data_IF_287211780285
#
_entry.id   IF_287211780285
#
_cell.length_a   1.000
_cell.length_b   1.000
_cell.length_c   1.000
_cell.angle_alpha   90.00
_cell.angle_beta   90.00
_cell.angle_gamma   90.00
#
_symmetry.space_group_name_H-M   'P 1'
#
loop_
_entity.id
_entity.type
_entity.pdbx_description
1 polymer ?
#
# COMPACT_ATOMS: atom_id res chain seq x y z
N UNK A 1 10.44 -28.24 2.59
CA UNK A 1 8.78 -28.09 2.55
C UNK A 1 8.50 -26.82 2.88
N UNK A 2 7.96 -26.04 1.91
CA UNK A 2 7.19 -25.06 2.15
C UNK A 2 6.27 -24.92 2.76
N UNK A 3 5.74 -24.12 4.19
CA UNK A 3 5.08 -24.56 5.14
C UNK A 3 3.44 -24.31 4.51
N UNK A 4 2.80 -25.22 4.51
CA UNK A 4 1.67 -25.08 4.00
C UNK A 4 0.41 -24.44 4.21
N UNK A 5 0.84 -23.75 5.26
CA UNK A 5 -0.13 -22.33 5.72
C UNK A 5 0.53 -20.95 4.67
N UNK A 6 1.67 -20.76 4.54
CA UNK A 6 2.06 -20.06 3.24
C UNK A 6 1.48 -19.78 1.90
N UNK A 7 1.47 -21.31 1.44
CA UNK A 7 0.95 -21.48 0.02
C UNK A 7 -1.01 -20.83 0.23
N UNK A 8 -1.16 -21.19 1.51
CA UNK A 8 -3.03 -20.94 1.67
C UNK A 8 -3.73 -19.47 1.99
N UNK A 9 -2.18 -18.70 2.50
CA UNK A 9 -2.89 -17.79 2.57
C UNK A 9 -2.80 -16.69 1.02
N UNK A 10 -1.40 -17.16 0.60
CA UNK A 10 -1.19 -16.23 -0.27
C UNK A 10 -2.34 -16.39 -1.90
N UNK A 11 -2.54 -17.52 -1.97
CA UNK A 11 -3.75 -18.47 -2.57
C UNK A 11 -5.48 -17.95 -2.14
N UNK A 12 -5.56 -17.55 -0.77
CA UNK A 12 -6.88 -17.23 -0.41
C UNK A 12 -6.92 -15.49 -0.81
N UNK A 13 -5.84 -15.06 -0.69
CA UNK A 13 -5.05 -13.38 -1.05
C UNK A 13 -5.80 -13.11 -1.97
N UNK A 14 -5.14 -13.56 -3.32
CA UNK A 14 -5.54 -13.49 -4.78
C UNK A 14 -6.49 -14.14 -5.06
N UNK A 15 -7.28 -15.59 -4.83
CA UNK A 15 -8.80 -15.99 -4.84
C UNK A 15 -9.88 -14.77 -4.66
N UNK A 16 -9.45 -13.83 -2.80
CA UNK A 16 -10.19 -12.97 -2.74
C UNK A 16 -10.17 -11.74 -3.31
N UNK A 17 -9.21 -11.21 -3.99
CA UNK A 17 -8.68 -10.39 -4.54
C UNK A 17 -9.94 -10.66 -6.52
N UNK A 18 -9.44 -12.13 -6.91
CA UNK A 18 -10.39 -12.04 -8.06
C UNK A 18 -11.90 -11.67 -7.72
N UNK A 19 -12.17 -12.00 -6.55
CA UNK A 19 -13.64 -12.36 -6.56
C UNK A 19 -13.97 -10.80 -6.22
N UNK A 20 -13.72 -9.93 -5.62
CA UNK A 20 -13.55 -8.53 -5.44
C UNK A 20 -13.29 -7.76 -7.17
N UNK A 21 -12.41 -8.10 -8.01
CA UNK A 21 -12.54 -7.64 -8.88
C UNK A 21 -13.58 -8.32 -9.71
N UNK A 22 -13.98 -9.47 -9.82
CA UNK A 22 -15.49 -9.81 -10.83
C UNK A 22 -16.23 -9.08 -9.81
N UNK A 23 -16.34 -8.27 -9.12
CA UNK A 23 -17.29 -7.48 -8.45
C UNK A 23 -18.56 -8.04 -8.24
N UNK A 24 -18.59 -9.79 -7.25
CA UNK A 24 -19.34 -10.49 -7.27
C UNK A 24 -19.76 -10.28 -5.87
N UNK A 25 -18.91 -9.61 -4.94
CA UNK A 25 -19.90 -8.68 -3.39
C UNK A 25 -19.81 -7.60 -3.76
N UNK A 26 -20.84 -7.00 -3.24
CA UNK A 26 -21.20 -5.63 -3.73
C UNK A 26 -20.04 -4.42 -2.77
N UNK A 27 -19.75 -3.42 -3.92
CA UNK A 27 -18.34 -2.43 -2.78
C UNK A 27 -18.82 -1.92 -1.81
N UNK A 28 -20.12 -1.78 -1.35
CA UNK A 28 -20.52 -1.22 0.13
C UNK A 28 -19.99 -2.52 1.09
N UNK A 29 -20.07 -3.34 0.88
CA UNK A 29 -19.84 -4.76 1.42
C UNK A 29 -18.16 -4.49 1.52
N UNK A 30 -17.25 -4.36 0.53
CA UNK A 30 -16.29 -3.91 0.78
C UNK A 30 -15.35 -3.08 1.62
N UNK A 31 -16.27 -1.81 1.35
CA UNK A 31 -16.35 -0.87 1.71
C UNK A 31 -16.21 -0.56 3.27
N UNK A 32 -17.01 -1.49 3.91
CA UNK A 32 -17.36 -1.62 5.49
C UNK A 32 -16.36 -2.80 5.88
N UNK A 33 -15.66 -3.11 5.13
CA UNK A 33 -14.83 -4.35 5.67
C UNK A 33 -13.18 -2.78 6.13
N UNK A 34 -13.45 -2.07 4.87
CA UNK A 34 -12.24 -1.41 4.46
C UNK A 34 -12.15 -0.23 6.03
N UNK A 35 -13.58 0.24 6.31
CA UNK A 35 -13.62 1.06 7.64
C UNK A 35 -13.35 -0.01 9.05
N UNK A 36 -13.87 -1.05 8.91
CA UNK A 36 -13.23 -2.00 10.03
C UNK A 36 -11.48 -2.17 10.20
N UNK A 37 -10.77 -1.94 8.73
CA UNK A 37 -9.58 -2.35 9.05
C UNK A 37 -9.04 -0.69 9.53
N UNK A 38 -9.58 0.35 8.95
CA UNK A 38 -9.17 1.77 9.38
C UNK A 38 -9.13 1.92 11.05
N UNK A 39 -10.70 1.53 11.37
CA UNK A 39 -10.70 1.27 12.71
C UNK A 39 -9.52 0.77 13.76
N UNK A 40 -9.23 -0.75 13.14
CA UNK A 40 -8.73 -1.51 13.88
C UNK A 40 -6.90 -1.03 13.65
N UNK A 41 -6.40 -0.40 12.59
CA UNK A 41 -5.46 0.36 12.48
C UNK A 41 -5.24 1.74 13.77
N UNK A 42 -6.38 2.64 13.46
CA UNK A 42 -6.58 3.50 15.27
C UNK A 42 -6.54 3.10 16.19
N UNK A 43 -6.82 1.98 16.40
CA UNK A 43 -7.19 0.85 17.62
C UNK A 43 -5.76 1.05 18.21
N UNK A 44 -5.25 0.29 17.47
CA UNK A 44 -3.97 -0.49 17.65
C UNK A 44 -2.72 0.12 17.83
N UNK A 45 -2.99 1.63 16.86
CA UNK A 45 -2.02 2.82 16.95
C UNK A 45 -2.60 3.20 18.35
N UNK A 46 -3.62 3.63 18.68
CA UNK A 46 -3.73 3.85 19.88
C UNK A 46 -3.60 2.98 21.47
N UNK A 47 -3.52 1.69 21.13
CA UNK A 47 -2.84 0.38 22.02
C UNK A 47 -1.32 0.42 22.01
N UNK A 48 -0.52 1.45 21.20
CA UNK A 48 0.68 1.35 20.48
C UNK A 48 0.99 -0.32 20.82
N UNK A 49 0.55 -1.11 19.92
CA UNK A 49 0.02 -2.26 19.53
C UNK A 49 1.20 -2.27 17.64
N UNK A 50 1.96 -2.32 18.13
CA UNK A 50 2.91 -1.69 16.59
C UNK A 50 2.72 -3.34 15.63
N UNK A 51 2.71 -4.37 16.59
CA UNK A 51 2.64 -6.13 16.10
C UNK A 51 1.56 -5.95 15.04
N UNK A 52 0.53 -5.41 15.43
CA UNK A 52 -0.79 -5.23 15.22
C UNK A 52 -1.13 -4.26 14.22
N UNK A 53 -0.75 -3.08 14.45
CA UNK A 53 -0.45 -2.12 13.43
C UNK A 53 -0.59 -2.22 12.50
N UNK A 54 1.18 -2.41 11.69
CA UNK A 54 1.92 -3.43 10.61
C UNK A 54 1.17 -4.22 10.14
N UNK A 55 0.41 -4.92 10.91
CA UNK A 55 0.07 -6.35 10.41
C UNK A 55 -1.47 -5.51 9.32
N UNK A 56 -2.23 -5.15 9.77
CA UNK A 56 -3.56 -4.35 9.45
C UNK A 56 -3.11 -2.80 8.06
N UNK A 57 -2.36 -2.32 8.32
CA UNK A 57 -1.98 -1.33 7.69
C UNK A 57 -1.74 -1.54 6.22
N UNK A 58 -0.81 -2.67 5.99
CA UNK A 58 -0.70 -2.69 4.00
C UNK A 58 -2.17 -3.70 3.79
N UNK A 59 -2.91 -4.27 4.05
CA UNK A 59 -4.37 -4.27 3.72
C UNK A 59 -4.97 -2.98 3.59
N UNK A 60 -5.25 -1.73 4.39
CA UNK A 60 -5.65 -0.89 4.32
C UNK A 60 -5.10 -0.12 2.73
N UNK A 61 -3.85 0.17 2.92
CA UNK A 61 -3.17 0.55 1.65
C UNK A 61 -3.67 0.41 0.45
N UNK A 62 -3.74 -1.27 0.11
CA UNK A 62 -4.01 -2.19 -0.57
C UNK A 62 -5.47 -1.82 -1.21
N UNK A 63 -5.99 -1.99 0.06
CA UNK A 63 -7.58 -1.96 -0.86
C UNK A 63 -8.03 -0.80 -1.24
N UNK A 64 -7.26 0.54 -0.38
CA UNK A 64 -7.86 1.83 -0.97
C UNK A 64 -7.93 2.18 -2.51
N UNK A 65 -6.91 1.42 -2.91
CA UNK A 65 -7.32 1.45 -4.68
C UNK A 65 -8.48 1.38 -5.52
N UNK A 66 -9.29 0.19 -4.54
CA UNK A 66 -10.64 -0.63 -5.07
C UNK A 66 -11.50 0.53 -4.38
N UNK A 67 -11.34 0.94 -3.44
CA UNK A 67 -12.36 1.87 -2.78
C UNK A 67 -12.53 3.35 -3.31
N UNK A 68 -11.50 3.82 -3.62
CA UNK A 68 -11.65 4.95 -4.51
C UNK A 68 -11.96 5.16 -5.64
N UNK A 69 -12.16 3.63 -6.40
CA UNK A 69 -12.89 3.83 -7.74
C UNK A 69 -14.24 3.04 -7.51
N UNK A 70 -14.60 2.76 -6.77
CA UNK A 70 -15.56 1.82 -6.40
C UNK A 70 -16.81 2.23 -5.15
N UNK A 71 -16.29 2.71 -4.47
CA UNK A 71 -17.12 3.82 -3.03
C UNK A 71 -16.90 4.80 -2.91
N UNK A 72 -17.50 5.78 -3.51
CA UNK A 72 -17.90 6.94 -4.07
C UNK A 72 -18.13 7.89 -2.10
N UNK A 73 -18.46 7.10 -1.28
CA UNK A 73 -19.20 7.60 -0.19
C UNK A 73 -17.95 7.88 1.18
N UNK A 74 -17.28 7.06 0.76
CA UNK A 74 -15.97 7.21 1.19
C UNK A 74 -14.35 8.12 1.32
N UNK A 75 -14.24 9.15 2.20
CA UNK A 75 -13.63 9.86 1.64
C UNK A 75 -12.22 9.69 0.95
N UNK A 76 -12.17 10.26 -0.48
CA UNK A 76 -10.97 10.20 -1.40
C UNK A 76 -9.88 10.00 -0.79
N UNK A 77 -9.37 11.32 0.39
CA UNK A 77 -8.03 11.25 0.77
C UNK A 77 -8.02 10.03 2.60
N UNK A 78 -9.02 9.23 2.41
CA UNK A 78 -9.07 8.10 3.72
C UNK A 78 -7.58 7.65 3.71
N UNK A 79 -6.95 7.17 3.35
CA UNK A 79 -5.12 6.63 4.06
C UNK A 79 -4.25 8.18 4.69
N UNK A 80 -4.54 9.04 4.00
CA UNK A 80 -3.36 10.43 4.02
C UNK A 80 -4.64 10.68 5.62
N UNK A 81 -5.78 10.29 5.92
CA UNK A 81 -5.99 10.41 6.85
C UNK A 81 -5.89 9.78 8.09
N UNK A 82 -5.99 8.38 8.33
CA UNK A 82 -5.47 7.28 8.53
C UNK A 82 -4.00 7.64 9.16
N UNK A 83 -3.03 8.09 7.88
CA UNK A 83 -1.54 8.34 8.63
C UNK A 83 -1.31 9.51 9.30
N UNK A 84 -2.25 10.09 8.93
CA UNK A 84 -2.45 11.40 9.55
C UNK A 84 -2.42 10.73 11.43
N UNK A 85 -4.09 10.81 11.50
CA UNK A 85 -4.47 10.30 12.78
C UNK A 85 -3.93 8.85 13.75
N UNK A 86 -3.28 7.88 12.87
CA UNK A 86 -2.61 6.81 13.19
C UNK A 86 -0.95 7.22 14.02
N UNK A 87 -0.30 7.98 12.94
CA UNK A 87 1.52 8.24 13.20
C UNK A 87 0.72 9.47 14.22
N UNK A 88 -0.06 10.26 14.03
CA UNK A 88 0.00 11.52 15.04
C UNK A 88 -0.22 10.79 16.63
N UNK A 89 -0.89 10.09 16.85
CA UNK A 89 -0.76 9.45 18.00
C UNK A 89 0.09 8.50 18.18
N UNK A 90 0.79 7.60 17.52
CA UNK A 90 1.76 7.22 18.03
C UNK A 90 3.32 8.25 18.28
N UNK A 91 3.40 9.08 17.64
CA UNK A 91 4.55 10.40 17.95
C UNK A 91 3.76 10.49 19.48
N UNK A 92 2.54 11.28 19.71
CA UNK A 92 2.46 11.59 21.10
C UNK A 92 2.73 11.13 21.78
N UNK A 93 2.52 9.19 21.90
CA UNK A 93 2.98 8.50 22.60
C UNK A 93 4.05 8.02 22.70
N UNK A 94 5.23 8.61 21.66
CA UNK A 94 6.65 7.97 21.92
C UNK A 94 7.44 9.08 22.13
N UNK A 95 7.10 9.65 23.36
CA UNK A 95 7.62 11.19 23.72
C UNK A 95 8.96 10.89 24.68
N UNK A 96 9.22 9.60 24.80
CA UNK A 96 9.99 9.10 25.80
C UNK A 96 11.50 9.57 25.08
N UNK A 97 11.89 9.31 23.99
CA UNK A 97 12.88 9.30 23.33
C UNK A 97 13.60 11.19 22.65
N UNK A 98 14.39 11.55 23.29
CA UNK A 98 14.38 13.23 23.49
C UNK A 98 14.94 13.56 21.65
N UNK A 99 16.35 12.50 21.19
CA UNK A 99 16.46 13.00 20.09
C UNK A 99 16.82 11.42 18.89
N UNK A 100 16.01 12.14 17.77
CA UNK A 100 15.88 11.41 16.45
C UNK A 100 16.98 10.45 16.18
N UNK A 101 17.05 9.19 16.14
CA UNK A 101 18.35 7.96 15.54
C UNK A 101 18.56 8.56 14.60
N UNK A 102 18.60 8.94 13.31
CA UNK A 102 18.62 9.58 11.94
C UNK A 102 18.53 11.13 11.72
N UNK A 103 20.09 11.30 11.06
CA UNK A 103 20.21 12.43 10.91
C UNK A 103 19.72 13.03 8.96
N UNK A 104 19.08 11.94 8.90
CA UNK A 104 17.97 12.15 7.65
C UNK A 104 17.16 12.55 8.48
N UNK A 105 16.30 12.33 9.47
CA UNK A 105 15.45 13.57 10.39
C UNK A 105 15.59 14.99 9.87
N UNK A 106 16.93 15.92 9.96
CA UNK A 106 16.58 16.87 9.17
C UNK A 106 16.58 17.55 8.11
N UNK A 107 16.85 16.50 7.21
CA UNK A 107 16.80 16.89 5.53
C UNK A 107 15.36 16.86 5.48
N UNK A 108 14.26 15.86 6.31
CA UNK A 108 13.06 16.06 6.18
C UNK A 108 12.21 16.56 6.55
N UNK A 109 12.82 17.27 7.49
CA UNK A 109 12.11 18.29 8.20
C UNK A 109 12.26 19.95 7.54
N UNK A 110 13.31 19.96 6.69
CA UNK A 110 14.09 20.75 5.70
C UNK A 110 13.03 20.84 4.50
N UNK A 111 12.75 19.78 4.36
CA UNK A 111 12.15 19.21 3.06
C UNK A 111 9.92 19.19 3.33
N UNK A 112 10.21 19.12 4.69
CA UNK A 112 8.44 19.51 5.19
C UNK A 112 8.52 21.37 5.28
N UNK A 113 9.20 21.73 5.80
CA UNK A 113 9.03 23.18 5.28
C UNK A 113 8.99 23.86 4.24
N UNK A 114 9.89 23.33 2.77
CA UNK A 114 9.97 24.06 1.84
C UNK A 114 8.40 23.55 1.10
N UNK A 115 8.13 22.23 1.54
CA UNK A 115 6.54 22.16 0.72
C UNK A 115 5.44 22.91 1.61
N UNK A 116 5.52 23.27 2.50
CA UNK A 116 4.62 23.99 3.10
C UNK A 116 5.07 25.76 2.68
N UNK A 117 5.83 25.82 2.84
CA UNK A 117 6.52 27.42 1.88
C UNK A 117 5.79 27.16 0.72
N UNK A 118 6.22 26.38 -0.62
CA UNK A 118 6.20 26.15 -1.82
C UNK A 118 4.15 26.08 -1.82
N UNK A 119 3.41 25.52 -0.66
CA UNK A 119 1.79 25.50 -0.64
C UNK A 119 1.44 27.24 -0.15
N UNK A 120 2.41 27.64 -0.08
CA UNK A 120 1.14 29.44 0.39
C UNK A 120 1.38 30.48 -1.26
N UNK A 121 2.41 29.96 -2.14
CA UNK A 121 2.06 30.38 -3.42
C UNK A 121 1.63 29.03 -4.25
N UNK A 122 0.70 28.43 -4.41
CA UNK A 122 0.54 27.66 -5.74
C UNK A 122 0.23 28.05 -6.92
N UNK A 123 0.80 27.58 -8.29
CA UNK A 123 0.52 28.07 -9.46
C UNK A 123 -1.00 27.75 -9.45
N UNK A 124 -1.33 26.69 -8.97
CA UNK A 124 -2.64 25.97 -9.11
C UNK A 124 -3.46 25.88 -7.65
N UNK A 125 -4.21 26.31 -6.90
CA UNK A 125 -4.33 26.29 -5.90
C UNK A 125 -5.49 25.08 -5.15
N UNK A 126 -6.53 24.92 -6.47
CA UNK A 126 -7.61 23.58 -6.42
C UNK A 126 -6.39 22.33 -6.18
N UNK A 127 -5.32 22.34 -6.20
CA UNK A 127 -4.58 21.00 -6.38
C UNK A 127 -3.87 21.28 -5.12
N UNK A 128 -3.47 21.99 -4.48
CA UNK A 128 -3.05 22.35 -3.32
C UNK A 128 -3.23 21.54 -2.27
N UNK A 129 -4.60 21.46 -1.78
CA UNK A 129 -4.75 20.36 -1.07
C UNK A 129 -4.51 19.28 -1.09
N UNK A 130 -4.75 18.89 -2.12
CA UNK A 130 -4.03 17.05 -2.14
C UNK A 130 -2.87 17.13 -1.79
N UNK A 131 -2.27 18.05 -2.72
CA UNK A 131 -0.48 17.80 -2.73
C UNK A 131 -0.22 17.98 -0.88
N UNK A 132 -0.27 19.11 -0.50
CA UNK A 132 -0.45 19.33 0.75
C UNK A 132 -0.83 17.77 2.06
N UNK A 133 -1.65 17.45 1.95
CA UNK A 133 -2.04 16.12 2.26
C UNK A 133 -1.31 15.03 2.11
N UNK A 134 -0.71 14.72 0.91
CA UNK A 134 -0.06 13.64 0.70
C UNK A 134 1.40 13.82 1.69
N UNK A 135 2.01 15.16 0.97
CA UNK A 135 3.67 15.79 1.53
C UNK A 135 3.02 15.55 3.43
N UNK A 136 2.43 16.00 4.37
CA UNK A 136 1.97 16.33 5.51
C UNK A 136 2.32 14.69 6.10
N UNK A 137 1.11 13.85 5.73
CA UNK A 137 1.04 12.99 5.88
C UNK A 137 2.08 12.13 5.76
N UNK A 138 2.83 12.09 5.08
CA UNK A 138 4.29 11.00 4.83
C UNK A 138 5.31 11.79 5.59
N UNK A 139 5.33 13.53 5.80
CA UNK A 139 5.69 13.75 6.82
C UNK A 139 5.99 13.46 8.09
N UNK A 140 4.50 12.92 8.69
CA UNK A 140 4.20 12.34 10.15
C UNK A 140 4.64 11.21 10.16
N UNK A 141 4.84 10.75 9.51
CA UNK A 141 4.94 9.01 9.33
C UNK A 141 6.58 9.25 9.72
N UNK A 142 7.09 9.74 8.51
CA UNK A 142 8.63 10.08 8.71
C UNK A 142 9.44 10.38 9.84
N UNK A 143 8.40 11.90 10.40
CA UNK A 143 9.20 12.02 12.02
C UNK A 143 8.87 11.00 12.85
N UNK A 144 7.62 10.25 12.97
CA UNK A 144 7.00 9.30 14.14
C UNK A 144 8.54 7.96 13.97
N UNK A 145 8.74 7.86 12.46
CA UNK A 145 9.29 6.49 12.22
C UNK A 145 11.16 7.36 12.36
N UNK A 146 11.97 8.36 13.07
CA UNK A 146 12.63 9.13 12.85
C UNK A 146 13.12 9.03 14.31
N UNK A 147 11.88 8.73 15.34
CA UNK A 147 12.47 8.54 16.83
C UNK A 147 11.92 7.10 17.44
N UNK A 148 11.42 6.31 16.41
CA UNK A 148 11.36 4.90 16.43
C UNK A 148 12.20 4.17 15.52
N UNK A 149 13.16 3.06 16.30
CA UNK A 149 13.60 1.71 15.75
C UNK A 149 12.89 1.03 15.10
N UNK A 150 12.31 0.50 14.22
CA UNK A 150 11.38 -1.12 13.98
C UNK A 150 12.67 -1.57 14.31
N UNK A 151 12.30 -3.02 15.09
CA UNK A 151 13.05 -3.98 14.89
C UNK A 151 13.00 -5.18 13.58
N UNK A 152 13.74 -5.92 13.71
CA UNK A 152 13.82 -6.44 12.22
C UNK A 152 12.55 -7.37 11.93
N UNK A 153 11.99 -8.14 13.02
CA UNK A 153 10.46 -8.98 13.11
C UNK A 153 9.76 -8.23 13.07
N UNK A 154 9.86 -6.83 13.18
CA UNK A 154 8.11 -6.12 13.21
C UNK A 154 8.63 -5.68 11.15
N UNK A 155 9.47 -5.23 11.26
CA UNK A 155 9.74 -4.99 9.50
C UNK A 155 9.83 -6.34 8.78
N UNK A 156 10.03 -7.29 9.07
CA UNK A 156 9.97 -8.94 8.42
C UNK A 156 8.47 -9.02 8.52
N UNK A 157 7.58 -8.64 9.37
CA UNK A 157 6.12 -8.47 9.26
C UNK A 157 5.68 -7.55 8.85
N UNK A 158 5.78 -6.66 8.99
CA UNK A 158 5.09 -5.94 7.05
C UNK A 158 5.79 -6.31 6.33
N UNK A 159 6.81 -6.47 5.74
CA UNK A 159 7.06 -6.93 4.50
C UNK A 159 6.14 -8.07 3.87
N UNK A 160 6.15 -9.02 5.11
CA UNK A 160 5.37 -10.24 4.62
C UNK A 160 3.77 -10.01 4.50
N UNK A 161 3.20 -8.89 5.12
CA UNK A 161 1.89 -8.32 4.82
C UNK A 161 1.67 -7.73 3.48
N UNK A 162 2.34 -6.92 3.19
CA UNK A 162 2.80 -6.18 2.32
C UNK A 162 2.64 -7.16 1.05
N UNK A 163 3.41 -8.46 0.94
CA UNK A 163 3.18 -9.32 0.02
C UNK A 163 2.12 -10.02 -0.49
N UNK A 164 1.45 -10.23 0.74
CA UNK A 164 -0.46 -11.07 0.70
C UNK A 164 -0.96 -9.96 0.20
N UNK A 165 -0.97 -8.63 0.78
CA UNK A 165 -2.10 -7.35 0.30
C UNK A 165 -1.52 -7.16 -1.53
N UNK A 166 -0.41 -7.05 -1.97
CA UNK A 166 0.04 -7.02 -3.38
C UNK A 166 -0.91 -8.29 -4.26
N UNK A 167 -0.58 -9.26 -3.57
CA UNK A 167 -1.50 -10.09 -4.28
C UNK A 167 -2.90 -10.23 -4.11
N UNK A 168 -3.85 -9.73 -3.32
CA UNK A 168 -4.73 -9.55 -3.47
C UNK A 168 -5.12 -8.34 -4.27
N UNK A 169 -4.45 -7.32 -4.33
CA UNK A 169 -4.56 -6.33 -5.75
C UNK A 169 -4.00 -6.60 -7.00
N UNK A 170 -3.26 -7.64 -7.28
CA UNK A 170 -3.03 -8.41 -8.07
C UNK A 170 -3.58 -8.97 -8.53
N UNK A 171 -5.28 -9.81 -7.57
CA UNK A 171 -6.34 -10.73 -8.12
C UNK A 171 -7.42 -9.48 -8.76
N UNK A 172 -7.34 -8.56 -7.87
CA UNK A 172 -8.39 -7.46 -8.96
C UNK A 172 -8.05 -7.10 -9.96
N UNK A 173 -6.42 -6.88 -10.13
CA UNK A 173 -6.14 -6.57 -11.61
C UNK A 173 -6.82 -7.15 -12.93
N UNK A 174 -6.15 -8.66 -12.27
CA UNK A 174 -6.22 -9.98 -13.37
C UNK A 174 -7.18 -9.95 -13.94
N UNK A 175 -8.67 -9.64 -13.21
CA UNK A 175 -10.20 -9.77 -13.68
C UNK A 175 -10.24 -8.83 -14.90
N UNK A 176 -9.37 -7.77 -15.37
CA UNK A 176 -9.34 -7.18 -16.38
C UNK A 176 -9.08 -8.17 -17.59
N UNK A 177 -7.71 -8.66 -17.34
CA UNK A 177 -7.47 -9.82 -18.15
C UNK A 177 -8.51 -10.74 -18.64
N UNK A 178 -8.42 -11.72 -17.85
CA UNK A 178 -9.33 -12.28 -17.92
C UNK A 178 -10.64 -11.91 -18.77
N UNK A 179 -11.42 -11.00 -18.62
CA UNK A 179 -12.69 -10.63 -19.34
C UNK A 179 -12.19 -9.76 -20.69
N UNK A 180 -10.95 -9.06 -20.77
CA UNK A 180 -10.63 -9.49 -22.12
C UNK A 180 -10.94 -7.75 -23.04
N UNK A 181 -11.65 -6.96 -22.37
CA UNK A 181 -12.39 -5.98 -22.85
C UNK A 181 -11.27 -4.84 -22.47
N UNK A 182 -10.07 -4.67 -22.95
CA UNK A 182 -8.56 -3.85 -22.62
C UNK A 182 -8.75 -3.21 -23.86
N UNK A 183 -8.59 -1.66 -24.30
CA UNK A 183 -8.24 -1.14 -25.15
C UNK A 183 -6.81 -0.75 -24.77
N UNK A 184 -6.20 -1.08 -25.46
CA UNK A 184 -4.10 -0.72 -25.19
C UNK A 184 -4.52 0.74 -26.12
N UNK A 185 -4.13 1.96 -24.98
CA UNK A 185 -3.72 3.00 -26.08
C UNK A 185 -2.11 3.73 -25.83
N UNK A 186 -1.83 4.58 -26.55
CA UNK A 186 -0.42 5.04 -25.94
C UNK A 186 -0.09 5.55 -24.00
N UNK A 187 -0.74 5.52 -23.96
CA UNK A 187 -1.04 6.16 -22.37
C UNK A 187 -1.21 4.80 -21.28
N UNK A 188 -0.74 4.38 -20.02
CA UNK A 188 -1.27 3.57 -19.10
C UNK A 188 -2.62 3.37 -19.38
N UNK A 189 -3.06 2.30 -19.26
CA UNK A 189 -4.68 2.09 -19.15
C UNK A 189 -5.26 1.42 -17.95
N UNK A 190 -6.51 2.36 -18.27
CA UNK A 190 -7.13 2.04 -17.32
C UNK A 190 -8.29 1.02 -16.90
N UNK A 191 -8.46 0.86 -18.69
CA UNK A 191 -9.04 -1.29 -18.63
C UNK A 191 -8.12 -2.12 -18.00
N UNK A 192 -6.71 -1.85 -18.55
CA UNK A 192 -5.91 -2.78 -18.01
C UNK A 192 -5.80 -3.22 -16.30
N UNK A 193 -6.41 -2.27 -15.67
CA UNK A 193 -6.18 -1.77 -14.55
C UNK A 193 -7.26 -1.77 -13.53
N UNK A 194 -8.25 -2.79 -14.43
CA UNK A 194 -9.53 -3.17 -13.58
C UNK A 194 -10.56 -1.85 -13.12
N UNK A 195 -10.22 -0.39 -14.25
CA UNK A 195 -10.96 0.73 -14.05
C UNK A 195 -10.57 1.22 -12.32
N UNK A 196 -9.01 1.36 -12.21
CA UNK A 196 -8.15 1.53 -11.04
C UNK A 196 -7.38 2.15 -11.21
N UNK A 197 -6.60 3.32 -10.67
CA UNK A 197 -5.97 4.37 -11.07
C UNK A 197 -4.15 3.93 -11.50
N UNK A 198 -3.71 3.97 -12.53
CA UNK A 198 -3.22 2.92 -13.15
C UNK A 198 -1.35 3.16 -12.16
N UNK A 199 -0.98 4.46 -12.37
CA UNK A 199 0.15 5.50 -11.56
C UNK A 199 -0.07 5.03 -10.45
N UNK A 200 -1.11 4.69 -9.81
CA UNK A 200 -1.01 4.29 -7.98
C UNK A 200 -0.55 2.92 -7.97
N UNK A 201 -1.58 1.81 -9.30
CA UNK A 201 -0.90 0.81 -9.32
C UNK A 201 0.48 0.53 -9.45
N UNK A 202 1.52 0.99 -10.46
CA UNK A 202 2.67 0.78 -10.43
C UNK A 202 3.24 0.82 -9.58
N UNK A 203 3.11 2.07 -8.44
CA UNK A 203 3.91 2.04 -7.05
C UNK A 203 3.43 0.93 -6.50
N UNK A 204 2.32 0.78 -6.44
CA UNK A 204 2.29 -0.54 -5.30
C UNK A 204 2.43 -1.74 -6.07
N UNK A 205 2.90 -2.50 -7.23
CA UNK A 205 3.08 -3.54 -7.73
C UNK A 205 4.84 -3.33 -8.06
N UNK A 206 5.32 -2.68 -8.16
CA UNK A 206 6.55 -2.37 -8.00
C UNK A 206 7.50 -2.69 -6.63
N UNK A 207 6.35 -2.15 -5.54
CA UNK A 207 7.17 -1.81 -4.54
C UNK A 207 7.07 -3.31 -3.71
N UNK A 208 5.49 -4.42 -4.37
CA UNK A 208 5.65 -5.57 -4.16
C UNK A 208 7.04 -6.39 -4.86
N UNK A 209 6.85 -6.38 -6.23
CA UNK A 209 7.60 -6.96 -6.98
C UNK A 209 9.26 -7.01 -5.96
N UNK A 210 9.95 -5.63 -5.86
CA UNK A 210 11.11 -5.39 -5.06
C UNK A 210 10.95 -6.76 -3.90
N UNK A 211 10.05 -6.22 -3.06
CA UNK A 211 10.22 -7.18 -1.97
C UNK A 211 9.70 -8.32 -2.01
N UNK A 212 9.59 -9.09 -3.20
CA UNK A 212 9.14 -10.34 -3.31
C UNK A 212 10.66 -10.87 -3.84
N UNK A 213 11.13 -9.88 -4.53
CA UNK A 213 12.45 -10.15 -5.14
C UNK A 213 14.02 -10.05 -3.79
N UNK A 214 13.83 -9.34 -3.01
CA UNK A 214 14.86 -9.34 -1.95
C UNK A 214 14.41 -10.72 -1.29
N UNK A 215 12.98 -11.54 -1.02
CA UNK A 215 12.79 -12.20 -0.75
C UNK A 215 13.52 -13.63 -1.65
N UNK A 216 13.77 -13.43 -2.68
CA UNK A 216 14.06 -13.89 -3.87
C UNK A 216 15.75 -14.43 -3.46
N UNK A 217 16.56 -13.66 -2.57
CA UNK A 217 18.01 -13.17 -2.51
C UNK A 217 18.39 -13.77 -1.24
N UNK A 218 17.11 -13.33 -0.81
CA UNK A 218 17.39 -13.72 0.98
C UNK A 218 18.00 -15.21 1.51
N UNK A 219 18.69 -15.29 2.08
CA UNK A 219 19.30 -16.87 2.57
C UNK A 219 18.04 -17.16 3.67
N UNK A 220 17.47 -16.54 4.18
CA UNK A 220 16.52 -16.84 5.61
C UNK A 220 15.18 -17.42 4.85
N UNK A 221 14.85 -17.12 3.47
CA UNK A 221 13.63 -17.40 2.56
C UNK A 221 14.31 -18.57 1.51
N UNK A 222 15.11 -19.24 1.79
CA UNK A 222 15.93 -20.10 0.80
C UNK A 222 14.88 -21.63 0.73
N UNK A 223 13.75 -21.71 1.69
CA UNK A 223 12.72 -22.70 1.66
C UNK A 223 11.51 -22.25 0.76
N UNK A 224 11.18 -21.21 0.75
CA UNK A 224 10.18 -20.73 -0.19
C UNK A 224 10.42 -19.97 -1.55
N UNK A 225 12.10 -20.26 -1.90
CA UNK A 225 12.66 -19.35 -3.28
C UNK A 225 11.42 -19.79 -4.47
N UNK A 226 10.60 -20.96 -4.67
CA UNK A 226 10.42 -21.51 -5.81
C UNK A 226 8.64 -20.30 -5.87
N UNK A 227 8.29 -20.60 -4.67
CA UNK A 227 7.06 -19.55 -4.41
C UNK A 227 7.06 -17.88 -4.57
N UNK A 228 8.27 -17.38 -3.97
CA UNK A 228 8.51 -16.40 -4.19
C UNK A 228 9.08 -16.02 -6.05
N UNK A 229 9.83 -17.28 -6.30
CA UNK A 229 9.89 -17.08 -8.08
C UNK A 229 8.51 -16.72 -8.47
N UNK A 230 8.06 -17.69 -8.40
CA UNK A 230 5.99 -17.66 -8.91
C UNK A 230 5.33 -16.37 -8.50
N UNK A 231 5.46 -16.10 -7.13
CA UNK A 231 5.04 -14.84 -6.69
C UNK A 231 5.51 -13.35 -7.61
N UNK A 232 6.45 -13.78 -7.47
CA UNK A 232 7.31 -12.31 -8.47
C UNK A 232 7.15 -12.25 -9.96
N UNK A 233 7.18 -13.78 -10.77
CA UNK A 233 6.69 -13.75 -12.21
C UNK A 233 5.80 -13.20 -11.77
N UNK A 234 4.42 -13.62 -11.43
CA UNK A 234 2.98 -12.92 -11.74
C UNK A 234 2.92 -11.57 -11.16
N UNK A 235 3.43 -11.01 -10.27
CA UNK A 235 3.34 -9.99 -9.83
C UNK A 235 3.96 -9.03 -10.98
N UNK A 236 5.17 -9.17 -11.25
CA UNK A 236 5.84 -8.42 -12.22
C UNK A 236 4.98 -8.72 -14.03
N UNK A 237 4.55 -9.82 -14.38
CA UNK A 237 3.93 -9.99 -15.75
C UNK A 237 2.63 -9.13 -15.34
N UNK A 238 1.71 -9.53 -14.36
CA UNK A 238 0.45 -8.45 -13.88
C UNK A 238 0.47 -6.65 -14.18
N UNK A 239 1.71 -6.22 -13.41
CA UNK A 239 2.51 -4.99 -13.79
C UNK A 239 2.82 -4.63 -15.04
N UNK A 240 3.71 -5.45 -15.95
CA UNK A 240 3.95 -5.12 -17.38
C UNK A 240 2.66 -5.19 -18.00
N UNK A 241 1.92 -6.01 -18.14
CA UNK A 241 0.37 -6.06 -18.51
C UNK A 241 -0.08 -4.90 -18.58
N UNK A 242 -0.86 -3.76 -17.24
CA UNK A 242 -1.14 -3.02 -16.77
C UNK A 242 -0.44 -1.89 -17.60
N UNK A 243 0.72 -1.81 -17.74
CA UNK A 243 1.34 -0.42 -17.98
C UNK A 243 1.78 -0.66 -19.53
N UNK A 244 1.55 -1.86 -20.14
CA UNK A 244 1.87 -1.64 -21.84
C UNK A 244 1.21 -0.88 -22.51
N UNK A 245 2.17 0.03 -23.15
CA UNK A 245 1.71 1.08 -23.83
C UNK A 245 1.44 0.31 -24.99
N UNK A 246 0.39 0.43 -25.80
CA UNK A 246 0.52 -0.22 -27.40
C UNK A 246 0.41 -1.90 -27.70
N UNK A 247 0.26 -2.36 -26.25
CA UNK A 247 -0.23 -3.51 -26.04
C UNK A 247 0.94 -4.69 -26.31
N UNK A 248 2.24 -4.02 -26.45
CA UNK A 248 3.71 -5.00 -26.24
C UNK A 248 3.89 -5.16 -24.94
#
# INVERSE_FOLDING_TARGET
MVKKAAIWKFSSAFVLGLLVGYKIMPPVVIGFFYVLIIIACVVYAAQNDLNKFFTYLPYAIYAEVFIRASVKTIPYLGMEYLYVTAFGILLIKHTKNKQPHSKAFYFLVGFAILEIINGFFPARPLLLRAIFFNSFSSILAVVWASYTVLTPTLINKLLANIKIASLFLAGIIVVAHIKGNIVYGNFSSSDASNGLAPVQISGYLGVASSIIFMGLMSDQEKRNRLLNFLLFVTVTIIMVLTFSRGGL
#
